data_IF_174656648856
#
_entry.id   IF_174656648856
#
_cell.length_a   1.000
_cell.length_b   1.000
_cell.length_c   1.000
_cell.angle_alpha   90.00
_cell.angle_beta   90.00
_cell.angle_gamma   90.00
#
_symmetry.space_group_name_H-M   'P 1'
#
loop_
_entity.id
_entity.type
_entity.pdbx_description
1 polymer ?
#
# COMPACT_ATOMS: atom_id res chain seq x y z
N UNK A 1 -13.70 -14.89 -6.10
CA UNK A 1 -14.64 -15.39 -5.27
C UNK A 1 -16.55 -14.86 -5.76
N UNK A 2 -17.41 -16.10 -5.58
CA UNK A 2 -18.73 -15.39 -5.86
C UNK A 2 -19.14 -14.81 -4.50
N UNK A 3 -18.99 -14.83 -3.92
CA UNK A 3 -18.63 -14.05 -2.77
C UNK A 3 -18.76 -12.27 -2.95
N UNK A 4 -20.20 -11.80 -2.66
CA UNK A 4 -19.54 -10.26 -3.18
C UNK A 4 -19.19 -9.80 -2.03
N UNK A 5 -18.84 -8.02 -1.58
CA UNK A 5 -18.47 -7.35 -0.51
C UNK A 5 -19.98 -7.27 0.25
N UNK A 6 -19.73 -7.35 1.28
CA UNK A 6 -21.07 -6.59 1.85
C UNK A 6 -20.39 -5.32 3.06
N UNK A 7 -21.49 -4.41 2.78
CA UNK A 7 -21.23 -3.21 3.42
C UNK A 7 -21.63 -3.43 4.80
N UNK A 8 -21.42 -2.70 5.87
CA UNK A 8 -22.42 -2.88 7.29
C UNK A 8 -22.05 -1.42 7.87
N UNK A 9 -23.06 -0.48 7.35
CA UNK A 9 -23.37 0.94 7.36
C UNK A 9 -23.50 1.17 9.34
N UNK A 10 -23.89 0.26 9.60
CA UNK A 10 -24.20 0.62 11.14
C UNK A 10 -23.40 1.52 12.03
N UNK A 11 -21.84 1.07 12.16
CA UNK A 11 -20.95 1.58 12.79
C UNK A 11 -21.00 3.24 12.37
N UNK A 12 -20.99 3.24 11.03
CA UNK A 12 -20.56 4.82 9.92
C UNK A 12 -21.89 5.52 11.09
N UNK A 13 -23.05 5.31 10.27
CA UNK A 13 -24.05 5.71 10.78
C UNK A 13 -24.80 5.97 12.42
N UNK A 14 -24.25 5.21 13.08
CA UNK A 14 -24.18 5.72 14.90
C UNK A 14 -23.47 7.44 15.14
N UNK A 15 -24.64 8.10 15.37
CA UNK A 15 -23.89 9.46 16.07
C UNK A 15 -23.66 9.37 17.08
N UNK A 16 -23.96 8.65 18.10
CA UNK A 16 -23.49 8.50 19.47
C UNK A 16 -22.10 7.85 19.61
N UNK A 17 -21.41 7.53 18.83
CA UNK A 17 -19.95 6.82 18.45
C UNK A 17 -19.50 8.14 17.82
N UNK A 18 -18.83 9.25 18.36
CA UNK A 18 -17.78 9.70 17.39
C UNK A 18 -16.46 9.31 16.87
N UNK A 19 -15.83 8.06 17.35
CA UNK A 19 -14.38 8.38 17.29
C UNK A 19 -14.82 6.47 16.99
N UNK A 20 -14.95 6.17 15.65
CA UNK A 20 -14.78 4.61 14.93
C UNK A 20 -14.36 4.02 14.71
N UNK A 21 -12.61 4.61 14.94
CA UNK A 21 -11.38 4.02 14.77
C UNK A 21 -11.53 2.54 15.02
N UNK A 22 -11.00 1.32 14.03
CA UNK A 22 -10.91 0.02 14.54
C UNK A 22 -9.48 -0.44 14.59
N UNK A 23 -9.04 -1.14 15.31
CA UNK A 23 -7.59 -0.77 15.64
C UNK A 23 -7.14 -1.94 15.22
N UNK A 24 -7.74 -3.55 15.60
CA UNK A 24 -7.92 -4.70 14.79
C UNK A 24 -9.07 -5.84 14.94
N UNK A 25 -8.95 -6.56 14.14
CA UNK A 25 -9.53 -7.64 14.19
C UNK A 25 -9.05 -9.26 14.66
N UNK A 26 -9.93 -9.67 15.19
CA UNK A 26 -9.99 -10.82 15.64
C UNK A 26 -10.57 -11.91 15.40
N UNK A 27 -10.02 -13.03 14.85
CA UNK A 27 -11.77 -14.18 14.15
C UNK A 27 -11.57 -15.13 15.84
N UNK A 28 -12.83 -15.29 15.89
CA UNK A 28 -12.75 -16.34 16.99
C UNK A 28 -14.10 -17.42 16.52
N UNK A 29 -13.87 -18.84 16.05
CA UNK A 29 -15.26 -19.44 15.64
C UNK A 29 -16.13 -18.61 14.68
N UNK A 30 -17.91 -18.36 14.71
CA UNK A 30 -18.60 -17.82 13.40
C UNK A 30 -18.72 -15.77 13.65
N UNK A 31 -17.36 -15.38 15.35
CA UNK A 31 -17.32 -14.30 15.40
C UNK A 31 -15.98 -13.30 14.68
N UNK A 32 -16.03 -12.34 13.84
CA UNK A 32 -14.73 -11.25 14.52
C UNK A 32 -15.60 -10.10 15.40
N UNK A 33 -14.22 -9.72 16.24
CA UNK A 33 -14.06 -8.89 17.30
C UNK A 33 -13.10 -7.89 16.88
N UNK A 34 -13.90 -6.82 17.00
CA UNK A 34 -13.23 -6.00 16.09
C UNK A 34 -13.04 -4.85 17.17
N UNK A 35 -11.55 -4.69 17.83
CA UNK A 35 -11.02 -3.73 18.74
C UNK A 35 -11.20 -2.52 18.51
N UNK A 36 -12.21 -1.24 19.20
CA UNK A 36 -12.33 -0.27 18.46
C UNK A 36 -11.57 0.85 20.04
N UNK A 37 -12.17 2.22 18.91
CA UNK A 37 -11.68 3.11 20.41
C UNK A 37 -12.82 3.41 21.60
N UNK A 38 -13.86 2.49 21.43
CA UNK A 38 -15.03 2.98 22.29
C UNK A 38 -14.99 1.60 23.42
N UNK A 39 -14.53 0.20 22.49
CA UNK A 39 -14.39 -0.50 22.72
C UNK A 39 -14.31 -2.18 22.41
N UNK A 40 -14.88 -3.33 22.33
CA UNK A 40 -15.17 -3.63 21.13
C UNK A 40 -16.68 -4.23 20.88
N UNK A 41 -16.67 -4.57 19.02
CA UNK A 41 -17.97 -4.78 18.50
C UNK A 41 -17.66 -5.79 17.70
N UNK A 42 -18.74 -6.62 18.39
CA UNK A 42 -18.84 -8.17 17.63
C UNK A 42 -19.52 -8.39 16.44
N UNK A 43 -19.06 -8.98 15.47
CA UNK A 43 -19.33 -9.15 14.29
C UNK A 43 -19.74 -10.94 14.29
N UNK A 44 -21.37 -11.13 13.63
CA UNK A 44 -21.40 -12.47 13.29
C UNK A 44 -21.27 -12.72 11.63
N UNK A 45 -20.20 -13.62 11.40
CA UNK A 45 -19.31 -13.49 10.00
C UNK A 45 -20.71 -14.04 8.97
N UNK A 46 -21.24 -15.09 9.41
CA UNK A 46 -22.04 -15.74 8.25
C UNK A 46 -23.43 -15.06 8.48
N UNK A 47 -23.73 -14.53 9.15
CA UNK A 47 -24.93 -13.53 9.45
C UNK A 47 -24.81 -11.81 8.83
N UNK A 48 -23.51 -11.80 8.84
CA UNK A 48 -23.07 -10.58 8.38
C UNK A 48 -23.47 -9.55 8.93
N UNK A 49 -23.65 -9.50 10.35
CA UNK A 49 -24.30 -8.42 11.19
C UNK A 49 -24.13 -8.01 12.48
N UNK A 50 -23.79 -7.23 12.96
CA UNK A 50 -23.07 -6.45 14.25
C UNK A 50 -24.30 -7.37 15.61
N UNK A 51 -23.46 -8.16 16.27
CA UNK A 51 -24.65 -8.95 17.39
C UNK A 51 -24.42 -8.26 18.54
N UNK A 52 -23.08 -7.66 18.57
CA UNK A 52 -23.26 -6.90 20.50
C UNK A 52 -21.78 -5.93 20.42
N UNK A 53 -22.17 -4.85 21.33
CA UNK A 53 -21.11 -3.78 21.00
C UNK A 53 -20.65 -3.65 22.82
N UNK A 54 -19.85 -4.19 22.90
CA UNK A 54 -19.05 -3.90 24.29
C UNK A 54 -18.23 -2.44 24.52
N UNK A 55 -19.15 -1.74 25.21
CA UNK A 55 -18.53 -0.37 25.56
C UNK A 55 -18.31 -0.50 26.65
N UNK A 56 -16.82 -0.51 26.45
CA UNK A 56 -16.05 -0.49 27.92
C UNK A 56 -15.37 0.92 28.42
N UNK A 57 -15.67 2.27 27.17
CA UNK A 57 -15.07 3.37 27.30
C UNK A 57 -13.40 3.33 27.50
N UNK A 58 -13.53 2.75 27.01
CA UNK A 58 -11.52 2.44 26.46
C UNK A 58 -11.40 2.36 25.45
N UNK A 59 -10.00 2.62 24.83
CA UNK A 59 -9.62 1.91 23.69
C UNK A 59 -8.91 1.00 23.80
N UNK A 60 -9.71 -0.16 22.90
CA UNK A 60 -8.96 -1.22 22.92
C UNK A 60 -7.87 -1.33 21.53
N UNK A 61 -6.95 -2.04 21.87
CA UNK A 61 -6.22 -2.09 20.83
C UNK A 61 -6.19 -3.65 19.99
N UNK A 62 -6.41 -4.76 20.85
CA UNK A 62 -6.30 -5.81 21.05
C UNK A 62 -7.34 -6.98 21.15
N UNK A 63 -7.84 -7.97 21.22
CA UNK A 63 -8.68 -9.07 21.43
C UNK A 63 -7.72 -10.11 21.28
N UNK A 64 -7.61 -11.05 22.37
CA UNK A 64 -7.50 -12.47 22.42
C UNK A 64 -8.30 -13.48 23.28
N UNK A 65 -8.48 -14.56 22.97
CA UNK A 65 -9.50 -15.21 23.65
C UNK A 65 -8.55 -16.85 24.52
N UNK A 66 -8.28 -17.33 25.49
CA UNK A 66 -8.13 -17.84 25.72
C UNK A 66 -8.66 -18.76 27.29
N UNK A 67 -8.56 -20.07 26.92
CA UNK A 67 -9.67 -20.70 28.11
C UNK A 67 -11.24 -20.22 28.15
N UNK A 68 -11.39 -19.83 29.22
CA UNK A 68 -12.97 -19.35 29.22
C UNK A 68 -13.14 -17.64 29.22
N UNK A 69 -11.99 -16.78 29.04
CA UNK A 69 -11.67 -15.58 29.33
C UNK A 69 -11.47 -14.85 27.63
N UNK A 70 -12.11 -13.95 27.77
CA UNK A 70 -12.03 -12.92 27.24
C UNK A 70 -10.89 -11.64 27.35
N UNK A 71 -9.59 -11.40 26.78
CA UNK A 71 -8.78 -10.30 27.44
C UNK A 71 -8.72 -9.31 25.96
N UNK A 72 -8.73 -7.84 26.50
CA UNK A 72 -8.58 -6.64 25.57
C UNK A 72 -7.12 -6.07 26.41
N UNK A 73 -6.38 -5.70 25.32
CA UNK A 73 -5.38 -4.91 25.49
C UNK A 73 -5.85 -3.62 25.52
N UNK A 74 -6.06 -2.94 26.58
CA UNK A 74 -6.40 -1.16 26.87
C UNK A 74 -5.26 -0.30 26.65
N UNK A 75 -5.26 0.86 26.42
CA UNK A 75 -4.45 2.36 26.87
C UNK A 75 -4.04 2.04 28.23
N UNK A 76 -4.40 1.24 29.40
CA UNK A 76 -4.11 1.46 30.55
C UNK A 76 -3.92 0.10 31.23
N UNK A 77 -3.88 -0.98 30.28
CA UNK A 77 -3.45 -2.49 30.71
C UNK A 77 -4.43 -3.61 30.25
N UNK A 78 -4.22 -4.22 30.63
CA UNK A 78 -5.29 -5.76 30.17
C UNK A 78 -6.44 -5.63 31.26
N UNK A 79 -7.69 -5.81 30.30
CA UNK A 79 -8.87 -6.10 31.62
C UNK A 79 -8.99 -7.52 30.58
N UNK A 80 -9.88 -8.54 31.46
CA UNK A 80 -10.50 -10.01 30.86
C UNK A 80 -12.15 -9.67 31.61
N UNK A 81 -12.58 -10.50 30.84
CA UNK A 81 -14.18 -11.33 31.44
C UNK A 81 -14.36 -12.35 30.81
N UNK A 82 -15.35 -13.49 32.02
CA UNK A 82 -15.48 -14.68 31.67
C UNK A 82 -16.54 -14.50 30.36
N UNK A 83 -16.38 -15.16 29.80
CA UNK A 83 -16.87 -15.50 28.25
C UNK A 83 -18.31 -15.76 28.31
N UNK A 84 -18.75 -16.49 29.25
CA UNK A 84 -20.10 -17.16 29.81
C UNK A 84 -20.79 -15.86 30.65
N UNK A 85 -20.14 -14.75 30.81
CA UNK A 85 -20.53 -13.77 31.67
C UNK A 85 -21.69 -12.56 30.56
N UNK A 86 -22.22 -11.51 31.06
CA UNK A 86 -22.87 -10.97 30.57
C UNK A 86 -22.21 -9.66 29.89
N UNK A 87 -21.37 -9.80 28.72
CA UNK A 87 -20.35 -9.18 28.51
C UNK A 87 -20.24 -8.04 27.80
N UNK A 88 -21.91 -7.25 28.09
CA UNK A 88 -22.45 -6.00 27.80
C UNK A 88 -22.54 -5.06 29.05
N UNK A 89 -22.34 -5.60 30.33
CA UNK A 89 -22.13 -5.09 31.44
C UNK A 89 -20.32 -5.22 32.14
N UNK A 90 -20.42 -3.94 31.97
CA UNK A 90 -18.20 -3.36 32.11
C UNK A 90 -18.09 -3.72 33.38
N UNK A 91 -19.39 -4.01 34.17
CA UNK A 91 -19.01 -4.87 35.65
C UNK A 91 -18.43 -6.26 35.86
N UNK A 92 -18.72 -6.47 34.79
CA UNK A 92 -17.68 -7.95 34.64
C UNK A 92 -16.46 -8.17 34.01
N UNK A 93 -16.08 -7.22 33.30
CA UNK A 93 -14.91 -6.75 32.96
C UNK A 93 -14.09 -6.37 33.95
N UNK A 94 -12.59 -6.97 34.36
CA UNK A 94 -11.75 -6.79 35.91
C UNK A 94 -10.61 -6.35 34.56
N UNK A 95 -9.98 -5.64 35.96
CA UNK A 95 -8.66 -5.40 35.45
C UNK A 95 -8.07 -6.70 35.63
N UNK A 96 -6.84 -7.45 34.47
CA UNK A 96 -5.53 -8.37 34.55
C UNK A 96 -4.24 -7.93 35.03
N UNK A 97 -4.23 -8.31 36.33
CA UNK A 97 -3.27 -8.39 37.10
C UNK A 97 -1.78 -8.93 36.16
N UNK A 98 -0.72 -8.05 35.66
CA UNK A 98 0.13 -8.46 34.97
C UNK A 98 1.29 -8.18 36.23
N UNK A 99 2.08 -8.62 36.04
CA UNK A 99 3.47 -8.37 37.10
C UNK A 99 4.09 -7.56 35.50
N UNK A 100 3.71 -5.53 35.42
CA UNK A 100 4.39 -4.80 34.89
C UNK A 100 5.59 -4.34 34.94
N UNK A 101 6.00 -4.92 36.20
CA UNK A 101 7.37 -4.20 36.94
C UNK A 101 8.47 -4.71 35.55
N UNK A 102 8.54 -5.49 34.29
CA UNK A 102 9.53 -5.99 33.60
C UNK A 102 9.17 -5.20 32.25
N UNK A 103 7.60 -4.40 32.20
CA UNK A 103 7.46 -3.36 31.24
C UNK A 103 8.37 -2.45 31.01
N UNK A 104 8.62 -1.63 30.56
CA UNK A 104 9.35 -0.22 30.22
C UNK A 104 7.96 0.74 30.33
N UNK A 105 6.44 0.58 29.47
CA UNK A 105 5.46 0.84 29.18
C UNK A 105 4.04 -0.16 29.69
N UNK A 106 3.41 0.67 30.18
CA UNK A 106 1.77 -0.30 30.05
C UNK A 106 1.00 -0.27 28.30
N UNK A 107 1.66 0.39 27.30
CA UNK A 107 1.09 0.37 26.29
C UNK A 107 1.05 -0.85 25.46
N UNK A 108 0.47 -1.96 25.81
CA UNK A 108 0.45 -2.82 25.11
C UNK A 108 -0.76 -3.09 24.03
N UNK A 109 -0.09 -2.98 22.75
CA UNK A 109 -0.68 -2.91 21.43
C UNK A 109 -1.05 -4.12 20.61
N UNK A 110 -0.38 -4.85 21.03
CA UNK A 110 -0.88 -6.53 20.53
C UNK A 110 -1.16 -7.55 21.34
N UNK A 111 -2.05 -8.38 21.35
CA UNK A 111 -2.11 -9.65 22.17
C UNK A 111 -2.21 -10.78 21.40
N UNK A 112 -1.72 -12.25 21.13
CA UNK A 112 -1.98 -13.41 20.57
C UNK A 112 -1.41 -14.86 21.44
N UNK A 113 -2.11 -15.53 21.17
CA UNK A 113 -1.77 -16.93 21.92
C UNK A 113 -0.85 -18.00 20.96
N UNK A 114 0.14 -18.05 21.39
CA UNK A 114 1.36 -19.05 21.30
C UNK A 114 1.29 -20.06 22.33
N UNK A 115 1.61 -21.31 21.38
CA UNK A 115 1.78 -22.77 22.36
C UNK A 115 0.87 -22.27 23.87
N UNK A 116 -0.61 -21.73 23.75
CA UNK A 116 -1.52 -22.00 25.01
C UNK A 116 -0.81 -20.94 26.08
N UNK A 117 -0.11 -19.94 25.41
CA UNK A 117 -0.07 -18.63 26.31
C UNK A 117 -0.02 -17.69 25.47
N UNK A 118 -0.36 -16.41 26.55
CA UNK A 118 -0.83 -15.22 26.34
C UNK A 118 0.55 -14.18 26.05
N UNK A 119 0.65 -14.07 24.76
CA UNK A 119 2.20 -13.32 24.42
C UNK A 119 1.54 -11.68 23.91
N UNK A 120 2.71 -11.10 24.59
CA UNK A 120 2.27 -9.35 24.55
C UNK A 120 3.43 -8.31 23.95
N UNK A 121 2.83 -7.75 23.00
CA UNK A 121 3.50 -6.77 22.31
C UNK A 121 3.19 -5.54 23.12
N UNK A 122 4.56 -4.94 23.54
CA UNK A 122 4.76 -3.94 24.69
C UNK A 122 5.21 -2.74 23.38
N UNK A 123 4.76 -1.84 23.43
CA UNK A 123 5.35 -0.62 22.52
C UNK A 123 6.39 -0.07 22.83
N UNK A 124 7.36 0.19 22.42
CA UNK A 124 8.86 0.90 22.61
C UNK A 124 9.63 -0.18 24.10
N UNK A 125 9.03 -0.97 24.19
CA UNK A 125 9.98 -2.30 25.59
C UNK A 125 9.96 -3.37 24.44
N UNK A 126 8.84 -3.94 24.24
CA UNK A 126 9.45 -5.23 23.51
C UNK A 126 7.97 -6.55 23.60
N UNK A 127 8.55 -8.00 23.49
CA UNK A 127 7.93 -8.90 23.22
C UNK A 127 7.65 -9.93 24.43
N UNK A 128 6.90 -10.16 25.17
CA UNK A 128 6.79 -11.20 26.49
C UNK A 128 5.61 -11.81 26.54
N UNK A 129 5.83 -13.07 27.14
CA UNK A 129 4.94 -13.70 27.50
C UNK A 129 4.60 -14.25 28.78
N UNK A 130 3.60 -14.89 29.07
CA UNK A 130 2.83 -15.13 30.27
C UNK A 130 2.71 -16.66 30.53
N UNK A 131 3.50 -17.09 31.71
CA UNK A 131 3.83 -18.56 31.87
C UNK A 131 3.57 -18.90 33.00
N UNK A 132 2.63 -19.67 33.83
CA UNK A 132 2.27 -20.20 35.33
C UNK A 132 2.23 -18.80 36.05
N UNK A 133 1.45 -17.80 35.43
CA UNK A 133 1.18 -16.62 36.44
C UNK A 133 2.56 -15.40 36.37
N UNK A 134 3.03 -15.91 35.47
CA UNK A 134 4.75 -14.66 35.72
C UNK A 134 4.85 -14.48 34.26
N UNK A 135 5.16 -13.35 33.89
CA UNK A 135 5.64 -12.41 32.71
C UNK A 135 7.21 -13.29 32.34
N UNK A 136 7.41 -13.48 31.04
CA UNK A 136 8.72 -14.11 30.47
C UNK A 136 9.19 -12.87 29.66
N UNK A 137 10.20 -12.80 29.26
CA UNK A 137 10.83 -12.12 28.28
C UNK A 137 10.83 -12.77 26.75
N UNK A 138 10.76 -12.85 26.02
CA UNK A 138 10.74 -13.63 24.55
C UNK A 138 12.17 -11.67 23.82
N UNK A 139 11.95 -10.88 23.84
CA UNK A 139 12.62 -9.95 23.29
C UNK A 139 12.73 -8.41 23.73
N UNK A 140 13.51 -8.02 24.27
CA UNK A 140 13.45 -6.53 24.66
C UNK A 140 13.82 -5.27 23.93
N UNK A 141 13.79 -5.96 22.42
CA UNK A 141 14.06 -4.64 21.45
C UNK A 141 12.86 -3.71 21.40
N UNK A 142 13.05 -2.81 21.79
CA UNK A 142 11.81 -1.19 21.43
C UNK A 142 11.89 -1.02 20.18
N UNK A 143 12.71 -1.73 18.84
CA UNK A 143 12.26 -1.24 17.69
C UNK A 143 10.91 -2.07 16.79
N UNK A 144 10.42 -3.24 17.66
CA UNK A 144 10.10 -4.06 17.47
C UNK A 144 8.75 -2.95 16.56
N UNK A 145 7.82 -3.57 15.62
CA UNK A 145 6.08 -3.14 15.33
C UNK A 145 5.11 -3.59 15.33
N UNK A 146 5.41 -5.20 15.36
CA UNK A 146 3.95 -5.81 15.23
C UNK A 146 4.62 -7.14 16.30
N UNK A 147 3.26 -8.07 16.77
CA UNK A 147 3.36 -9.56 16.66
C UNK A 147 2.19 -10.61 16.19
N UNK A 148 2.59 -11.66 15.43
CA UNK A 148 1.96 -12.49 14.89
C UNK A 148 2.08 -13.83 15.43
N UNK A 149 0.75 -14.76 15.43
CA UNK A 149 1.45 -15.96 14.87
C UNK A 149 0.79 -16.53 13.86
N UNK A 150 1.82 -16.84 12.92
CA UNK A 150 1.11 -17.19 11.73
C UNK A 150 1.81 -18.88 11.40
N UNK A 151 0.90 -20.19 11.06
CA UNK A 151 1.20 -21.31 10.59
C UNK A 151 2.36 -21.81 11.97
N UNK A 152 1.76 -21.92 13.33
CA UNK A 152 2.39 -21.97 14.71
C UNK A 152 3.41 -21.66 15.06
N UNK A 153 3.82 -20.24 14.66
CA UNK A 153 5.04 -19.88 14.62
C UNK A 153 4.88 -18.50 15.17
N UNK A 154 5.59 -17.67 16.01
CA UNK A 154 5.33 -16.38 16.67
C UNK A 154 6.20 -15.35 15.95
N UNK A 155 6.23 -14.36 15.57
CA UNK A 155 6.28 -13.52 14.33
C UNK A 155 6.51 -12.56 14.72
N UNK A 156 7.49 -11.82 14.81
CA UNK A 156 7.61 -10.09 15.07
C UNK A 156 8.65 -9.73 14.32
N UNK A 157 8.88 -8.16 14.12
CA UNK A 157 9.68 -7.54 12.95
C UNK A 157 10.13 -6.42 13.72
N UNK A 158 11.54 -5.83 12.91
CA UNK A 158 11.80 -4.38 12.69
C UNK A 158 11.12 -4.37 11.77
N UNK A 159 11.54 -2.93 11.29
CA UNK A 159 11.81 -1.92 9.52
C UNK A 159 12.87 -2.90 8.93
N UNK A 160 13.56 -3.81 9.54
CA UNK A 160 14.93 -4.36 8.59
C UNK A 160 15.29 -5.93 8.93
N UNK A 161 14.34 -6.27 9.95
CA UNK A 161 14.65 -7.66 10.36
C UNK A 161 13.31 -8.61 11.05
N UNK A 162 13.28 -9.54 10.25
CA UNK A 162 12.07 -10.15 10.73
C UNK A 162 12.18 -11.57 11.70
N UNK A 163 11.84 -11.91 12.98
CA UNK A 163 12.43 -12.79 13.61
C UNK A 163 11.24 -14.11 13.96
N UNK A 164 11.42 -14.88 13.43
CA UNK A 164 10.14 -16.13 13.22
C UNK A 164 10.83 -17.08 14.55
N UNK A 165 9.94 -17.36 15.31
CA UNK A 165 9.73 -18.32 16.66
C UNK A 165 9.39 -19.22 16.53
N UNK A 166 9.89 -20.90 16.68
CA UNK A 166 9.32 -22.16 16.78
C UNK A 166 8.96 -22.71 17.93
N UNK A 167 9.44 -21.86 19.18
CA UNK A 167 9.21 -21.69 20.45
C UNK A 167 9.58 -20.82 21.30
N UNK A 168 9.43 -20.51 22.32
CA UNK A 168 10.02 -19.31 23.38
C UNK A 168 11.57 -19.07 23.47
N UNK A 169 11.80 -20.31 23.37
CA UNK A 169 13.25 -20.13 22.84
C UNK A 169 14.41 -20.17 21.69
N UNK A 170 13.90 -20.85 20.59
CA UNK A 170 14.30 -20.88 19.33
C UNK A 170 13.52 -20.04 18.15
N UNK A 171 14.55 -18.99 17.99
CA UNK A 171 14.30 -18.24 16.61
C UNK A 171 15.04 -18.28 15.88
N UNK A 172 14.76 -18.05 14.57
CA UNK A 172 15.18 -17.71 12.95
C UNK A 172 15.18 -15.85 13.12
N UNK A 173 15.82 -15.53 12.45
CA UNK A 173 16.46 -13.67 12.28
C UNK A 173 16.65 -13.59 10.50
N UNK A 174 15.75 -12.87 9.64
CA UNK A 174 16.31 -13.12 8.56
C UNK A 174 16.52 -11.76 8.01
N UNK A 175 17.13 -11.26 7.62
CA UNK A 175 17.27 -9.69 7.27
C UNK A 175 16.31 -9.06 5.94
N UNK A 176 15.56 -8.32 5.88
CA UNK A 176 14.60 -7.78 4.90
C UNK A 176 13.67 -6.72 5.19
N UNK A 177 14.44 -5.89 4.48
CA UNK A 177 14.43 -4.23 3.94
C UNK A 177 12.94 -4.00 4.14
N UNK A 178 12.62 -2.83 4.87
CA UNK A 178 10.94 -1.74 4.79
C UNK A 178 9.89 -3.42 5.34
N UNK A 179 9.86 -3.69 6.31
CA UNK A 179 9.15 -4.64 6.80
C UNK A 179 7.80 -3.94 7.19
N UNK A 180 6.89 -4.01 6.17
CA UNK A 180 5.30 -3.74 6.74
C UNK A 180 4.29 -4.29 7.20
N UNK A 181 4.19 -5.60 6.77
CA UNK A 181 3.47 -6.81 7.28
C UNK A 181 4.09 -8.03 6.64
N UNK A 182 3.66 -9.10 7.45
CA UNK A 182 3.94 -10.51 7.04
C UNK A 182 2.60 -11.84 7.57
N UNK A 183 2.28 -12.32 6.24
CA UNK A 183 1.65 -13.52 6.58
C UNK A 183 2.19 -14.64 6.12
N UNK A 184 1.26 -15.65 6.14
CA UNK A 184 1.93 -17.31 5.70
C UNK A 184 1.48 -17.25 4.49
N UNK A 185 2.18 -18.33 3.54
CA UNK A 185 2.12 -19.23 2.78
C UNK A 185 1.29 -20.02 2.60
N UNK A 186 0.87 -21.01 1.89
CA UNK A 186 0.20 -22.34 1.49
C UNK A 186 0.43 -23.13 2.61
N UNK A 187 2.06 -23.46 2.80
CA UNK A 187 2.39 -24.51 3.76
C UNK A 187 2.75 -23.71 5.04
N UNK A 188 3.42 -24.49 5.66
CA UNK A 188 4.10 -24.26 7.37
C UNK A 188 5.29 -23.14 7.55
N UNK A 189 6.10 -23.75 6.32
CA UNK A 189 7.03 -22.83 6.17
C UNK A 189 7.56 -21.64 5.22
N UNK A 190 6.69 -21.28 4.92
CA UNK A 190 6.28 -20.28 3.86
C UNK A 190 5.71 -19.13 4.37
N UNK A 191 6.54 -17.70 4.11
CA UNK A 191 5.82 -16.84 4.60
C UNK A 191 5.85 -15.69 3.42
N UNK A 192 4.77 -14.53 3.43
CA UNK A 192 4.84 -13.33 2.29
C UNK A 192 5.16 -12.02 3.49
N UNK A 193 5.95 -11.57 2.68
CA UNK A 193 6.46 -10.11 3.48
C UNK A 193 6.15 -8.76 2.10
N UNK A 194 5.14 -7.92 3.04
CA UNK A 194 5.18 -6.67 2.43
C UNK A 194 6.51 -5.88 3.01
N UNK A 195 6.80 -5.57 1.87
CA UNK A 195 8.43 -4.69 1.73
C UNK A 195 7.91 -3.03 1.29
N UNK A 196 6.79 -2.69 1.31
CA UNK A 196 6.09 -1.30 0.85
C UNK A 196 6.65 -1.22 -0.37
N UNK A 197 7.56 0.12 -0.95
CA UNK A 197 7.54 0.43 -2.15
C UNK A 197 9.11 -0.76 -2.87
N UNK A 198 9.21 -1.41 -2.37
CA UNK A 198 10.22 -2.79 -2.70
C UNK A 198 9.09 -4.04 -2.83
N UNK A 199 7.76 -3.50 -2.65
CA UNK A 199 6.87 -4.70 -3.13
C UNK A 199 6.81 -5.91 -2.13
N UNK A 200 6.48 -7.11 -2.56
CA UNK A 200 6.59 -8.74 -1.68
C UNK A 200 7.59 -9.66 -2.08
N UNK A 201 8.36 -9.78 -1.11
CA UNK A 201 9.41 -10.99 -0.95
C UNK A 201 8.69 -12.12 -0.44
N UNK A 202 9.21 -12.93 -0.96
CA UNK A 202 8.71 -14.68 -0.24
C UNK A 202 9.55 -15.35 0.22
N UNK A 203 9.68 -16.03 1.38
CA UNK A 203 10.30 -16.59 1.33
C UNK A 203 10.46 -17.95 2.48
N UNK A 204 10.70 -19.33 2.35
CA UNK A 204 10.61 -20.09 2.25
C UNK A 204 11.94 -21.05 3.12
N UNK A 205 11.68 -21.72 4.38
CA UNK A 205 12.04 -22.80 5.10
C UNK A 205 12.70 -24.18 4.42
N UNK A 206 13.97 -24.22 4.04
CA UNK A 206 14.50 -25.61 3.56
C UNK A 206 15.65 -25.58 4.36
N UNK A 207 15.79 -27.01 4.74
CA UNK A 207 17.23 -27.79 5.07
C UNK A 207 18.02 -26.60 6.49
N UNK A 208 16.85 -26.16 7.16
CA UNK A 208 16.79 -25.50 8.48
C UNK A 208 17.06 -23.44 8.07
N UNK A 209 17.18 -23.67 7.18
CA UNK A 209 17.33 -22.21 6.44
C UNK A 209 16.56 -21.67 5.45
N UNK A 210 16.32 -20.22 5.94
CA UNK A 210 15.28 -19.42 5.48
C UNK A 210 15.98 -19.19 3.90
N UNK A 211 14.95 -19.17 2.93
CA UNK A 211 15.40 -18.86 1.54
C UNK A 211 14.47 -18.21 0.60
N UNK A 212 15.47 -16.78 -0.34
CA UNK A 212 14.34 -16.15 -1.03
C UNK A 212 13.43 -16.65 -1.82
N UNK A 213 12.26 -17.21 -2.02
CA UNK A 213 11.35 -17.96 -3.19
C UNK A 213 10.80 -17.02 -4.36
N UNK A 214 10.91 -15.65 -4.14
CA UNK A 214 10.43 -14.30 -4.83
C UNK A 214 10.69 -13.03 -4.56
N UNK A 215 11.43 -12.30 -4.78
CA UNK A 215 11.55 -11.28 -4.38
C UNK A 215 10.98 -10.31 -5.69
N UNK A 216 9.88 -9.67 -5.87
CA UNK A 216 9.19 -9.11 -6.51
C UNK A 216 9.78 -7.13 -6.51
N UNK A 217 10.78 -6.62 -7.40
CA UNK A 217 10.68 -5.60 -7.25
C UNK A 217 10.17 -4.85 -8.25
N UNK A 218 9.60 -3.86 -7.98
CA UNK A 218 8.27 -3.28 -8.84
C UNK A 218 8.50 -3.32 -10.48
N UNK A 219 9.06 -3.90 -10.65
CA UNK A 219 9.18 -4.27 -12.26
C UNK A 219 8.31 -5.27 -12.83
N UNK A 220 7.59 -6.68 -11.89
CA UNK A 220 7.25 -7.79 -12.83
C UNK A 220 5.85 -7.84 -11.88
N UNK A 221 5.13 -6.63 -11.25
CA UNK A 221 3.47 -7.03 -11.05
C UNK A 221 2.44 -6.77 -11.81
N UNK A 222 1.99 -8.44 -11.55
CA UNK A 222 0.61 -8.58 -12.17
C UNK A 222 -0.63 -7.58 -11.66
N UNK A 223 -0.31 -6.70 -11.91
CA UNK A 223 -1.23 -5.48 -10.87
C UNK A 223 -0.46 -3.87 -11.67
N UNK A 224 -1.52 -3.03 -11.54
CA UNK A 224 -0.90 -1.36 -11.64
C UNK A 224 0.09 -1.50 -10.94
N UNK A 225 1.05 -0.28 -11.34
CA UNK A 225 2.43 0.08 -10.46
C UNK A 225 2.09 0.95 -9.47
N UNK A 226 0.83 1.87 -9.44
CA UNK A 226 0.85 2.82 -8.85
C UNK A 226 -0.76 3.05 -8.86
N UNK A 227 -1.12 4.20 -7.57
CA UNK A 227 -2.72 4.28 -7.56
C UNK A 227 -2.85 5.47 -8.22
N UNK A 228 -1.76 6.56 -8.73
CA UNK A 228 -2.36 7.86 -9.27
C UNK A 228 -2.95 7.26 -10.97
N UNK A 229 -4.58 7.94 -11.33
CA UNK A 229 -4.97 7.62 -12.24
C UNK A 229 -5.51 8.89 -12.20
N UNK A 230 -4.91 9.55 -13.21
CA UNK A 230 -5.51 10.96 -13.79
C UNK A 230 -6.23 10.72 -14.97
N UNK A 231 -5.92 10.09 -16.17
CA UNK A 231 -6.95 9.74 -16.96
C UNK A 231 -6.53 8.01 -17.41
N UNK A 232 -7.20 8.00 -18.38
CA UNK A 232 -7.46 6.72 -18.52
C UNK A 232 -8.74 6.45 -20.21
N UNK A 233 -8.27 5.42 -20.57
CA UNK A 233 -8.44 5.38 -22.03
C UNK A 233 -8.54 3.67 -22.25
N UNK A 234 -9.69 3.15 -23.30
CA UNK A 234 -9.41 1.95 -23.99
C UNK A 234 -9.93 2.24 -25.65
N UNK A 235 -8.44 1.80 -25.83
CA UNK A 235 -7.84 1.38 -27.16
C UNK A 235 -7.81 -0.20 -28.05
N UNK A 236 -7.99 -0.23 -29.11
CA UNK A 236 -7.94 -1.36 -29.08
C UNK A 236 -7.49 -2.82 -27.93
N UNK A 237 -8.81 -2.88 -27.46
CA UNK A 237 -8.94 -3.43 -26.37
C UNK A 237 -7.68 -3.69 -25.17
N UNK A 238 -7.47 -3.14 -24.62
CA UNK A 238 -6.20 -2.45 -24.03
C UNK A 238 -6.93 -1.35 -23.27
N UNK A 239 -6.42 -1.42 -22.09
CA UNK A 239 -6.92 -0.10 -21.20
C UNK A 239 -5.52 0.48 -20.57
N UNK A 240 -5.29 1.77 -21.02
CA UNK A 240 -4.16 2.65 -20.68
C UNK A 240 -5.17 3.59 -19.85
N UNK A 241 -4.17 3.78 -18.89
CA UNK A 241 -3.76 4.74 -17.46
C UNK A 241 -2.53 5.41 -17.63
N UNK A 242 -2.62 6.70 -17.32
CA UNK A 242 -1.49 7.55 -17.50
C UNK A 242 -1.62 7.82 -15.93
N UNK A 243 -1.06 8.36 -15.02
CA UNK A 243 -0.87 8.89 -13.48
C UNK A 243 -0.48 10.16 -13.82
N UNK A 244 -0.69 11.40 -13.40
CA UNK A 244 -0.12 12.54 -13.12
C UNK A 244 -1.31 13.90 -12.90
N UNK A 245 -1.20 15.12 -13.12
CA UNK A 245 -2.75 15.94 -12.61
C UNK A 245 -1.82 17.02 -13.51
N UNK A 246 -2.71 18.54 -13.30
CA UNK A 246 -2.66 19.73 -13.50
C UNK A 246 -2.69 20.53 -12.48
N UNK A 247 -1.88 21.40 -12.47
CA UNK A 247 -2.04 22.41 -11.46
C UNK A 247 -1.36 23.31 -11.83
N UNK A 248 -1.91 24.39 -11.61
CA UNK A 248 -0.79 26.18 -11.73
C UNK A 248 0.51 25.57 -11.76
N UNK A 249 1.11 24.95 -10.72
CA UNK A 249 2.61 24.43 -10.53
C UNK A 249 2.49 23.41 -10.78
N UNK A 250 3.71 22.30 -11.06
CA UNK A 250 3.42 20.57 -11.46
C UNK A 250 3.25 20.36 -10.07
N UNK A 251 2.26 19.24 -9.82
CA UNK A 251 2.49 18.05 -8.86
C UNK A 251 3.82 17.71 -8.73
N UNK A 252 4.42 17.25 -9.41
CA UNK A 252 6.09 16.54 -9.52
C UNK A 252 5.79 14.96 -9.24
N UNK A 253 4.12 14.59 -9.87
CA UNK A 253 3.89 13.02 -9.57
C UNK A 253 4.26 12.63 -10.73
N UNK A 254 5.90 11.20 -10.19
CA UNK A 254 6.84 10.40 -11.25
C UNK A 254 5.72 10.21 -12.61
N UNK A 255 6.44 9.98 -14.04
CA UNK A 255 5.83 9.59 -14.80
C UNK A 255 5.28 7.85 -15.09
N UNK A 256 4.24 7.80 -15.08
CA UNK A 256 3.18 7.16 -14.58
C UNK A 256 2.09 6.18 -15.99
N UNK A 257 2.78 5.25 -16.58
CA UNK A 257 1.91 4.73 -18.26
C UNK A 257 1.39 3.14 -17.54
N UNK A 258 0.24 2.52 -17.28
CA UNK A 258 -0.39 1.62 -16.75
C UNK A 258 -0.78 1.04 -18.45
N UNK A 259 -0.17 -0.52 -18.67
CA UNK A 259 -1.07 -0.71 -19.83
C UNK A 259 -1.57 -1.94 -19.38
N UNK A 260 -3.06 -2.56 -19.26
CA UNK A 260 -3.73 -3.55 -19.55
C UNK A 260 -3.94 -4.45 -20.25
N UNK A 261 -3.78 -5.50 -20.90
CA UNK A 261 -4.18 -6.37 -22.42
C UNK A 261 -5.33 -7.15 -22.61
N UNK A 262 -6.11 -7.20 -20.81
CA UNK A 262 -7.13 -8.10 -20.23
C UNK A 262 -6.91 -9.36 -19.51
N UNK A 263 -5.15 -9.43 -19.44
CA UNK A 263 -3.97 -10.88 -19.25
C UNK A 263 -3.62 -10.29 -18.09
N UNK A 264 -2.83 -9.28 -18.70
CA UNK A 264 -1.42 -8.88 -17.99
C UNK A 264 -1.54 -7.42 -17.76
N UNK A 265 -0.66 -7.08 -16.79
CA UNK A 265 -0.09 -5.67 -16.76
C UNK A 265 1.21 -5.07 -17.60
N UNK A 266 1.45 -4.12 -18.59
CA UNK A 266 2.66 -3.51 -18.65
C UNK A 266 2.71 -2.32 -17.66
N UNK A 267 3.72 -2.09 -16.95
CA UNK A 267 4.47 -0.81 -16.12
C UNK A 267 5.59 -0.27 -16.64
N UNK A 268 5.62 0.82 -17.24
CA UNK A 268 6.44 1.77 -17.63
C UNK A 268 7.44 2.11 -16.59
N UNK A 269 8.35 1.76 -16.85
CA UNK A 269 10.18 1.92 -16.21
C UNK A 269 10.32 3.53 -16.62
N UNK A 270 10.01 4.28 -15.73
CA UNK A 270 10.06 5.79 -15.48
C UNK A 270 11.37 6.35 -15.14
N UNK A 271 12.33 4.98 -15.06
CA UNK A 271 13.79 5.34 -15.04
C UNK A 271 14.52 5.41 -16.38
N UNK A 272 14.45 4.23 -16.97
CA UNK A 272 14.68 3.93 -18.50
C UNK A 272 14.51 5.21 -19.56
N UNK A 273 12.78 5.59 -18.90
CA UNK A 273 12.18 6.90 -19.96
C UNK A 273 12.94 7.68 -19.86
N UNK A 274 13.42 8.14 -18.44
CA UNK A 274 14.40 9.38 -18.40
C UNK A 274 15.53 9.27 -19.07
N UNK A 275 16.25 8.03 -18.70
CA UNK A 275 17.45 8.06 -19.37
C UNK A 275 17.02 8.74 -21.10
N UNK A 276 16.32 7.82 -21.38
CA UNK A 276 16.50 7.67 -23.22
C UNK A 276 16.14 8.83 -23.59
N UNK A 277 15.39 9.69 -22.89
CA UNK A 277 15.27 10.82 -22.64
C UNK A 277 16.31 11.79 -22.69
N UNK A 278 16.82 11.85 -22.00
CA UNK A 278 18.16 13.11 -21.48
C UNK A 278 19.06 12.10 -22.69
N UNK A 279 19.46 11.06 -23.49
CA UNK A 279 20.36 11.10 -24.56
C UNK A 279 19.51 11.60 -25.79
N UNK A 280 18.62 11.58 -26.12
CA UNK A 280 17.83 12.84 -26.67
C UNK A 280 18.47 14.39 -27.19
N UNK A 281 18.94 14.85 -25.19
CA UNK A 281 19.44 16.26 -25.48
C UNK A 281 21.05 16.12 -25.12
N UNK A 282 21.94 15.26 -25.50
CA UNK A 282 23.56 15.19 -24.86
C UNK A 282 24.03 16.91 -24.72
N UNK A 283 23.75 17.77 -25.79
CA UNK A 283 24.31 19.12 -25.36
C UNK A 283 23.25 20.16 -24.33
N UNK A 284 22.47 19.40 -23.46
CA UNK A 284 21.61 20.17 -22.54
C UNK A 284 22.13 20.09 -21.55
N UNK A 285 22.49 20.78 -20.72
CA UNK A 285 23.08 21.07 -18.90
C UNK A 285 21.50 21.11 -18.27
N UNK A 286 20.25 20.76 -19.25
CA UNK A 286 19.18 20.09 -18.29
C UNK A 286 18.78 18.55 -17.84
N UNK A 287 18.39 17.90 -16.78
CA UNK A 287 18.53 17.07 -16.78
C UNK A 287 17.01 16.56 -17.02
N UNK A 288 16.50 15.79 -17.73
CA UNK A 288 14.98 15.74 -17.41
C UNK A 288 14.63 14.90 -16.60
N UNK A 289 13.29 15.05 -16.16
CA UNK A 289 12.74 14.02 -14.96
C UNK A 289 11.04 13.81 -15.43
N UNK A 290 11.06 13.22 -16.52
CA UNK A 290 8.96 12.91 -16.83
C UNK A 290 8.31 12.78 -15.81
N UNK A 291 7.21 14.05 -15.67
CA UNK A 291 6.60 13.75 -14.52
C UNK A 291 4.84 14.59 -15.11
N UNK A 292 4.37 14.07 -13.83
CA UNK A 292 2.78 14.51 -14.29
C UNK A 292 2.24 14.34 -15.54
N UNK A 293 2.28 12.71 -16.00
CA UNK A 293 1.66 12.18 -17.07
C UNK A 293 -0.01 12.79 -17.34
N UNK A 294 -0.86 13.43 -18.18
CA UNK A 294 -2.35 14.02 -18.67
C UNK A 294 -2.98 13.25 -19.00
N UNK A 295 -2.67 12.79 -20.49
CA UNK A 295 -3.08 12.17 -21.54
C UNK A 295 -2.26 11.24 -22.21
N UNK A 296 -3.25 10.11 -23.12
CA UNK A 296 -2.72 9.50 -23.76
C UNK A 296 -3.80 9.35 -24.78
N UNK A 297 -2.93 9.17 -26.40
CA UNK A 297 -3.52 8.72 -27.55
C UNK A 297 -2.79 7.90 -28.39
N UNK A 298 -3.35 7.33 -28.52
CA UNK A 298 -3.14 5.19 -29.60
C UNK A 298 -3.16 5.77 -30.70
N UNK A 299 -2.12 5.97 -31.68
CA UNK A 299 -2.84 5.81 -33.09
C UNK A 299 -3.75 4.57 -33.60
N UNK A 300 -4.80 5.31 -34.51
CA UNK A 300 -5.65 4.56 -34.96
C UNK A 300 -4.85 3.47 -36.05
N UNK A 301 -4.12 3.56 -36.52
CA UNK A 301 -3.67 2.71 -37.50
C UNK A 301 -2.62 1.63 -37.08
N UNK A 302 -2.00 2.15 -35.96
CA UNK A 302 -0.83 1.40 -35.35
C UNK A 302 -0.50 0.93 -33.77
N UNK A 303 -1.79 0.17 -33.11
CA UNK A 303 -1.76 -0.27 -31.28
C UNK A 303 -0.38 0.20 -30.70
N UNK A 304 0.66 -0.33 -31.45
CA UNK A 304 1.70 -0.37 -30.77
C UNK A 304 2.84 1.09 -30.34
N UNK A 305 1.76 2.32 -31.06
CA UNK A 305 2.37 3.37 -31.60
C UNK A 305 1.55 4.68 -30.76
N UNK A 306 1.91 5.01 -30.06
CA UNK A 306 1.27 5.96 -28.40
C UNK A 306 1.74 6.89 -28.48
N UNK A 307 1.26 8.45 -27.95
CA UNK A 307 1.66 9.01 -27.54
C UNK A 307 1.42 10.00 -26.40
N UNK A 308 1.84 10.02 -24.85
CA UNK A 308 1.78 10.66 -23.67
C UNK A 308 2.07 12.32 -23.19
N UNK A 309 1.05 12.72 -23.07
CA UNK A 309 1.14 14.14 -22.45
C UNK A 309 1.87 14.20 -21.44
N UNK A 310 2.88 15.32 -21.16
CA UNK A 310 3.46 14.98 -19.70
C UNK A 310 3.42 16.71 -19.69
N UNK A 311 2.90 17.14 -18.37
CA UNK A 311 2.33 18.69 -18.52
C UNK A 311 3.70 19.82 -17.85
N UNK A 312 5.02 19.51 -18.09
CA UNK A 312 5.85 19.73 -17.79
C UNK A 312 6.67 19.90 -19.08
N UNK A 313 7.32 19.04 -20.00
CA UNK A 313 8.14 18.16 -20.19
C UNK A 313 7.98 18.30 -21.84
N UNK A 314 5.94 18.13 -22.20
CA UNK A 314 5.70 18.02 -23.38
C UNK A 314 4.94 16.58 -23.58
N UNK A 315 5.49 16.42 -25.67
CA UNK A 315 4.87 15.12 -25.53
C UNK A 315 6.07 13.56 -25.99
N UNK A 316 5.61 13.04 -25.26
CA UNK A 316 6.62 11.50 -25.08
C UNK A 316 5.92 10.69 -26.83
N UNK A 317 6.59 10.15 -27.38
CA UNK A 317 6.34 8.96 -28.11
C UNK A 317 6.71 8.18 -27.72
N UNK A 318 5.96 7.38 -28.29
CA UNK A 318 6.35 5.50 -27.79
C UNK A 318 6.02 4.30 -28.88
N UNK A 319 6.82 3.77 -29.17
CA UNK A 319 6.28 2.60 -30.06
C UNK A 319 7.21 0.53 -29.44
N UNK A 320 5.91 0.22 -29.33
CA UNK A 320 6.02 -1.22 -28.62
C UNK A 320 6.38 -1.43 -27.63
N UNK A 321 5.87 -0.05 -26.58
CA UNK A 321 5.96 0.28 -24.80
C UNK A 321 7.71 0.95 -25.10
N UNK A 322 8.35 1.46 -26.03
CA UNK A 322 9.76 1.85 -25.54
C UNK A 322 9.30 3.10 -26.41
N UNK A 323 10.13 3.92 -25.46
CA UNK A 323 10.50 5.53 -25.74
C UNK A 323 11.04 5.86 -27.06
N UNK A 324 10.48 6.43 -27.41
CA UNK A 324 11.18 7.11 -29.01
C UNK A 324 11.77 8.22 -28.85
N UNK A 325 10.73 9.23 -28.97
CA UNK A 325 10.74 10.64 -29.10
C UNK A 325 10.36 11.84 -27.75
N UNK A 326 11.05 12.78 -27.06
CA UNK A 326 10.21 13.77 -26.79
C UNK A 326 10.18 14.62 -27.71
N UNK A 327 8.53 15.38 -27.39
CA UNK A 327 8.63 17.00 -28.66
C UNK A 327 8.54 17.73 -27.67
N UNK A 328 9.16 19.19 -27.86
CA UNK A 328 9.41 20.00 -26.72
C UNK A 328 9.47 21.13 -27.43
N UNK A 329 9.33 22.68 -27.02
CA UNK A 329 9.97 23.57 -27.19
C UNK A 329 11.08 23.72 -28.00
N UNK A 330 12.12 22.85 -27.85
CA UNK A 330 13.44 23.08 -28.48
C UNK A 330 13.35 22.34 -30.12
N UNK A 331 12.49 21.58 -29.79
CA UNK A 331 12.30 20.44 -30.92
C UNK A 331 10.93 20.48 -32.08
N UNK A 332 9.71 21.32 -31.85
CA UNK A 332 8.62 21.48 -32.06
C UNK A 332 8.25 22.64 -32.06
N UNK A 333 6.76 22.73 -32.68
CA UNK A 333 6.24 24.18 -32.37
C UNK A 333 5.70 23.99 -31.37
N UNK A 334 5.75 23.43 -29.78
CA UNK A 334 5.38 23.17 -29.16
C UNK A 334 6.26 24.55 -28.22
N UNK A 335 5.03 25.61 -27.87
CA UNK A 335 5.48 26.86 -26.97
C UNK A 335 5.86 26.69 -25.35
N UNK A 336 6.72 27.05 -24.46
CA UNK A 336 6.57 26.86 -23.09
C UNK A 336 5.78 28.22 -22.89
N UNK A 337 5.46 27.71 -21.52
CA UNK A 337 3.85 28.34 -20.29
C UNK A 337 4.49 30.31 -20.75
N UNK A 338 3.92 30.86 -20.36
CA UNK A 338 4.38 32.66 -20.74
C UNK A 338 5.29 32.52 -19.03
N UNK A 339 6.39 33.61 -19.31
CA UNK A 339 6.59 34.38 -18.31
C UNK A 339 7.76 33.26 -17.50
N UNK A 340 8.16 32.53 -18.36
CA UNK A 340 9.02 31.21 -18.09
C UNK A 340 10.61 31.98 -18.27
N UNK A 341 11.62 31.87 -17.37
CA UNK A 341 13.02 31.08 -17.59
C UNK A 341 13.00 30.52 -18.63
N UNK A 342 14.36 30.72 -19.20
CA UNK A 342 15.02 29.52 -20.22
C UNK A 342 15.30 28.19 -19.59
N UNK A 343 15.36 28.39 -18.41
CA UNK A 343 15.98 27.07 -17.60
C UNK A 343 14.48 26.33 -17.15
N UNK A 344 13.60 27.39 -16.85
CA UNK A 344 11.81 26.47 -16.47
C UNK A 344 11.35 26.32 -17.90
N UNK A 345 12.03 27.03 -19.30
CA UNK A 345 11.24 27.02 -20.30
C UNK A 345 11.07 25.00 -20.54
N UNK A 346 12.09 24.23 -19.90
CA UNK A 346 12.23 22.59 -20.09
C UNK A 346 11.45 22.14 -19.53
N UNK A 347 10.45 22.66 -18.54
CA UNK A 347 9.75 22.40 -17.50
C UNK A 347 8.25 22.41 -17.27
N UNK A 348 8.23 23.64 -18.62
CA UNK A 348 6.78 23.99 -18.50
C UNK A 348 5.71 24.01 -20.07
N UNK A 349 6.02 23.04 -20.79
CA UNK A 349 5.41 22.59 -22.09
C UNK A 349 4.08 22.40 -21.66
N UNK A 350 3.17 22.91 -21.46
CA UNK A 350 1.87 22.70 -20.51
C UNK A 350 1.02 22.02 -21.74
N UNK A 351 1.47 20.43 -22.23
CA UNK A 351 0.29 20.24 -22.90
C UNK A 351 -0.80 19.26 -22.07
N UNK A 352 -1.99 20.04 -22.37
CA UNK A 352 -3.10 19.47 -22.04
C UNK A 352 -4.31 18.18 -22.06
N UNK A 353 -4.56 18.06 -23.34
CA UNK A 353 -4.79 16.68 -23.99
C UNK A 353 -4.35 16.30 -25.48
N UNK A 354 -4.48 15.37 -25.85
CA UNK A 354 -4.13 14.63 -26.93
C UNK A 354 -5.04 13.61 -27.66
N UNK A 355 -5.44 13.54 -28.97
CA UNK A 355 -6.55 12.75 -29.74
C UNK A 355 -5.65 12.58 -31.19
N UNK A 356 -6.50 11.58 -31.72
CA UNK A 356 -5.99 11.42 -33.48
C UNK A 356 -7.36 11.79 -33.86
N UNK A 357 -7.02 12.22 -35.16
CA UNK A 357 -7.88 12.24 -35.95
C UNK A 357 -7.92 10.78 -36.96
N UNK A 358 -9.46 10.89 -37.84
CA UNK A 358 -9.44 9.76 -38.80
C UNK A 358 -8.11 9.80 -40.00
N UNK A 359 -7.31 10.57 -40.16
CA UNK A 359 -6.49 10.84 -41.15
C UNK A 359 -5.05 10.32 -40.40
N UNK A 360 -5.20 10.07 -38.76
CA UNK A 360 -4.15 10.17 -38.55
C UNK A 360 -2.87 11.32 -38.05
N UNK A 361 -3.33 11.91 -38.19
CA UNK A 361 -2.77 13.66 -37.13
C UNK A 361 -3.17 13.67 -36.17
N UNK A 362 -2.02 13.90 -34.80
CA UNK A 362 -2.18 13.60 -33.86
C UNK A 362 -2.36 15.69 -33.57
N UNK A 363 -3.36 15.36 -32.65
CA UNK A 363 -3.84 16.69 -32.24
C UNK A 363 -3.70 17.20 -30.87
N UNK A 364 -3.33 17.97 -30.42
CA UNK A 364 -2.73 18.64 -29.09
C UNK A 364 -3.25 19.80 -28.50
N UNK A 365 -3.48 19.48 -27.23
CA UNK A 365 -3.90 21.31 -26.55
C UNK A 365 -2.64 21.81 -26.18
N UNK A 366 -1.98 22.64 -26.34
CA UNK A 366 -0.87 23.89 -25.42
C UNK A 366 -1.06 24.61 -24.74
N UNK A 367 -0.99 25.13 -23.29
CA UNK A 367 -1.88 25.49 -22.15
C UNK A 367 -0.74 26.43 -22.07
N UNK A 368 -1.16 27.86 -21.85
CA UNK A 368 -0.75 29.14 -20.55
C UNK A 368 0.27 29.92 -21.66
N UNK A 369 0.02 29.62 -23.31
CA UNK A 369 0.99 30.31 -24.13
C UNK A 369 0.19 31.42 -25.03
N UNK A 370 0.96 32.35 -25.60
CA UNK A 370 0.12 33.46 -26.45
C UNK A 370 -0.19 33.51 -27.70
N UNK A 371 0.62 31.98 -28.36
CA UNK A 371 0.68 31.52 -30.01
C UNK A 371 -0.84 30.68 -30.18
N UNK A 372 -0.78 29.86 -31.45
CA UNK A 372 -2.05 28.74 -31.67
C UNK A 372 -1.87 27.93 -30.26
N UNK A 373 -3.00 27.58 -29.51
CA UNK A 373 -3.23 26.92 -28.23
C UNK A 373 -3.03 25.57 -28.85
N UNK A 374 -4.13 25.20 -29.94
CA UNK A 374 -3.60 23.91 -31.03
C UNK A 374 -2.73 23.31 -31.67
N UNK A 375 -2.11 22.52 -31.79
CA UNK A 375 -0.57 22.01 -32.44
C UNK A 375 -1.14 20.77 -33.04
N UNK A 376 -0.38 20.56 -33.98
CA UNK A 376 -0.85 18.87 -34.76
C UNK A 376 0.53 18.30 -35.63
N UNK A 377 0.57 17.24 -35.10
CA UNK A 377 1.44 16.58 -35.49
C UNK A 377 1.08 15.67 -37.16
N UNK A 378 1.52 15.89 -37.87
CA UNK A 378 1.17 15.33 -39.20
C UNK A 378 1.22 14.12 -39.40
N UNK A 379 0.53 13.02 -40.08
CA UNK A 379 0.62 11.67 -40.09
C UNK A 379 2.00 11.31 -40.73
N UNK A 380 2.44 12.13 -41.44
CA UNK A 380 3.67 12.35 -42.60
C UNK A 380 5.31 12.78 -41.96
N UNK A 381 4.71 12.88 -40.07
CA UNK A 381 6.31 13.73 -39.69
C UNK A 381 6.77 14.62 -40.16
N UNK A 382 6.22 15.83 -40.97
CA UNK A 382 6.34 17.45 -40.95
C UNK A 382 5.58 18.08 -40.29
#
# INVERSE_FOLDING_TARGET
>A
SDKGIYNLPYLMNNSNIQDKTINSIFIYNEYAYLSTNFGIMLINIDKKDITDTYKLNKKVYSVCIKDEYIYAATESGVIRAKLDSNLLDHNNWSAYSLNTSIFNSNNIRKMVLFQNNLCFFVQNSGVYYQSNGQINIISQNNQLKNLLVRNEKLITYTGSTLYIYSNFTTKDAINVENINDVTSGKDANTFWIATGINGIKGIKKSNEQYTTILENTNNELYSPKRNYNYFMTIENNQLYIVGGGRNSDRLNIPGTLMIYNGNEWFNLDENEVNKEVNKQFPENNFIFTTKDYTGIAVDPKDPTHYFVSAYGEGVLEFRENKFVKLYNHTNSTISPALNKTTEQQFTYNRIGSLTFDKEGNLWMTNCEIDDGSIKVLKAEGT
#
